data_IF_734568370121
#
_entry.id   IF_734568370121
#
_cell.length_a   1.000
_cell.length_b   1.000
_cell.length_c   1.000
_cell.angle_alpha   90.00
_cell.angle_beta   90.00
_cell.angle_gamma   90.00
#
_symmetry.space_group_name_H-M   'P 1'
#
loop_
_entity.id
_entity.type
_entity.pdbx_description
1 polymer ?
#
# COMPACT_ATOMS: atom_id res chain seq x y z
N UNK A 1 -27.80 2.13 -1.71
CA UNK A 1 -26.31 2.71 -1.64
C UNK A 1 -25.85 1.32 -1.66
N UNK A 2 -25.36 0.30 -2.18
CA UNK A 2 -24.84 -0.85 -2.09
C UNK A 2 -23.19 -0.69 -1.06
N UNK A 3 -23.86 -1.58 -0.22
CA UNK A 3 -22.58 -1.52 0.80
C UNK A 3 -21.83 -2.90 0.64
N UNK A 4 -20.68 -2.29 -0.59
CA UNK A 4 -19.75 -2.78 -1.37
C UNK A 4 -18.50 -3.07 0.63
N UNK A 5 -17.91 -3.79 1.11
CA UNK A 5 -17.14 -5.04 2.24
C UNK A 5 -15.80 -4.45 1.38
N UNK A 6 -14.66 -4.36 1.85
CA UNK A 6 -12.98 -4.42 1.85
C UNK A 6 -12.83 -5.65 2.13
N UNK A 7 -12.33 -6.19 0.93
CA UNK A 7 -11.40 -5.69 0.00
C UNK A 7 -12.62 -5.54 -1.18
N UNK A 8 -12.72 -4.55 -2.42
CA UNK A 8 -13.14 -4.45 -3.55
C UNK A 8 -12.37 -4.86 -4.90
N UNK A 9 -12.68 -5.75 -5.20
CA UNK A 9 -11.80 -5.74 -6.85
C UNK A 9 -12.76 -5.73 -7.66
N UNK A 10 -11.76 -5.44 -8.92
CA UNK A 10 -12.26 -4.42 -10.12
C UNK A 10 -11.89 -5.78 -10.76
N UNK A 11 -12.26 -6.91 -11.12
CA UNK A 11 -12.25 -7.99 -11.96
C UNK A 11 -11.56 -7.46 -13.77
N UNK A 12 -12.65 -6.78 -14.14
CA UNK A 12 -12.77 -5.86 -15.66
C UNK A 12 -12.92 -4.38 -15.84
N UNK A 13 -11.97 -4.01 -17.13
CA UNK A 13 -11.73 -2.50 -17.58
C UNK A 13 -13.02 -2.17 -17.50
N UNK A 14 -13.44 -0.72 -16.84
CA UNK A 14 -15.18 -0.39 -17.19
C UNK A 14 -14.84 0.25 -18.19
N UNK A 15 -14.07 0.76 -19.18
CA UNK A 15 -14.51 1.00 -20.62
C UNK A 15 -13.94 -0.55 -21.67
N UNK A 16 -13.40 -1.32 -21.64
CA UNK A 16 -13.64 -2.15 -22.83
C UNK A 16 -13.76 -4.08 -22.08
N UNK A 17 -13.89 -4.04 -20.81
CA UNK A 17 -14.55 -4.74 -20.25
C UNK A 17 -12.98 -6.29 -20.21
N UNK A 18 -12.01 -6.06 -20.63
CA UNK A 18 -10.91 -6.54 -20.49
C UNK A 18 -10.09 -7.09 -19.34
N UNK A 19 -9.76 -8.23 -18.67
CA UNK A 19 -9.51 -8.67 -17.31
C UNK A 19 -8.30 -8.38 -17.11
N UNK A 20 -6.86 -8.32 -18.28
CA UNK A 20 -6.19 -8.29 -18.46
C UNK A 20 -5.30 -6.93 -17.80
N UNK A 21 -4.35 -7.00 -16.79
CA UNK A 21 -3.78 -5.41 -17.45
C UNK A 21 -2.30 -5.33 -17.59
N UNK A 22 -1.44 -4.56 -17.83
CA UNK A 22 -0.27 -4.65 -18.33
C UNK A 22 0.91 -5.22 -17.71
N UNK A 23 0.83 -4.61 -16.17
CA UNK A 23 1.90 -5.19 -15.11
C UNK A 23 1.48 -6.16 -14.80
N UNK A 24 0.39 -6.90 -15.09
CA UNK A 24 0.32 -8.49 -14.97
C UNK A 24 0.78 -9.09 -15.85
N UNK A 25 0.72 -9.19 -17.14
CA UNK A 25 1.04 -9.65 -18.57
C UNK A 25 3.05 -9.65 -18.20
N UNK A 26 3.31 -8.44 -18.01
CA UNK A 26 4.84 -8.39 -17.51
C UNK A 26 5.12 -9.51 -16.33
N UNK A 27 4.27 -9.49 -16.00
CA UNK A 27 5.08 -10.27 -13.82
C UNK A 27 4.86 -11.76 -14.79
N UNK A 28 3.65 -12.07 -15.19
CA UNK A 28 3.40 -13.48 -15.88
C UNK A 28 5.06 -13.74 -16.43
N UNK A 29 5.33 -13.32 -17.36
CA UNK A 29 7.08 -13.23 -18.14
C UNK A 29 8.03 -13.63 -17.30
N UNK A 30 7.76 -12.68 -16.61
CA UNK A 30 9.22 -12.96 -15.38
C UNK A 30 9.03 -13.95 -14.46
N UNK A 31 7.61 -15.07 -14.49
CA UNK A 31 7.31 -16.12 -13.39
C UNK A 31 7.73 -17.08 -14.12
N UNK A 32 7.34 -16.94 -15.31
CA UNK A 32 7.64 -18.27 -16.56
C UNK A 32 9.28 -18.39 -16.51
N UNK A 33 10.40 -17.22 -16.05
CA UNK A 33 11.28 -17.50 -16.53
C UNK A 33 12.29 -17.45 -14.73
N UNK A 34 11.04 -18.00 -13.86
CA UNK A 34 11.49 -18.53 -12.42
C UNK A 34 12.09 -17.34 -11.54
N UNK A 35 12.18 -15.85 -12.17
CA UNK A 35 12.34 -14.95 -11.31
C UNK A 35 11.52 -14.68 -10.22
N UNK A 36 10.41 -14.51 -10.28
CA UNK A 36 8.99 -13.99 -9.50
C UNK A 36 8.23 -14.90 -9.15
N UNK A 37 7.29 -15.14 -7.67
CA UNK A 37 6.53 -15.88 -7.33
C UNK A 37 5.76 -15.48 -8.44
N UNK A 38 4.84 -16.98 -9.27
CA UNK A 38 3.64 -16.07 -10.04
C UNK A 38 2.20 -15.64 -9.25
N UNK A 39 2.55 -16.12 -7.96
CA UNK A 39 1.11 -15.91 -7.28
C UNK A 39 1.04 -14.06 -6.26
N UNK A 40 1.93 -13.85 -6.91
CA UNK A 40 2.35 -12.22 -5.87
C UNK A 40 1.30 -11.15 -7.02
N UNK A 41 0.30 -11.27 -5.88
CA UNK A 41 -0.62 -9.74 -6.47
C UNK A 41 0.36 -8.71 -7.12
N UNK A 42 0.39 -7.92 -8.07
CA UNK A 42 1.19 -6.97 -8.69
C UNK A 42 0.37 -5.83 -9.24
N UNK A 43 0.32 -4.48 -9.27
CA UNK A 43 0.06 -3.64 -10.37
C UNK A 43 0.59 -2.43 -10.45
N UNK A 44 0.87 -1.45 -10.99
CA UNK A 44 1.64 -0.43 -11.82
C UNK A 44 2.13 0.04 -10.81
N UNK A 45 0.94 1.20 -9.65
CA UNK A 45 1.45 1.95 -9.04
C UNK A 45 0.48 1.69 -7.46
N UNK A 46 0.86 2.25 -6.74
CA UNK A 46 0.51 2.42 -5.05
C UNK A 46 0.08 3.52 -5.11
N UNK A 47 -1.47 4.17 -4.41
CA UNK A 47 -2.14 5.11 -3.74
C UNK A 47 -2.45 4.26 -2.24
N UNK A 48 -1.49 4.87 -1.45
CA UNK A 48 -2.01 5.22 -0.13
C UNK A 48 -2.40 6.39 0.32
N UNK A 49 -3.32 6.08 0.94
CA UNK A 49 -4.61 7.22 1.65
C UNK A 49 -4.71 6.59 3.17
N UNK A 50 -3.96 7.55 3.95
CA UNK A 50 -4.23 7.49 5.53
C UNK A 50 -5.53 7.97 6.18
N UNK A 51 -6.31 6.48 6.60
CA UNK A 51 -7.54 6.94 7.39
C UNK A 51 -7.50 7.55 8.52
N UNK A 52 -7.08 8.86 8.94
CA UNK A 52 -6.51 9.51 10.06
C UNK A 52 -8.13 10.42 10.54
N UNK A 53 -7.91 10.18 11.63
CA UNK A 53 -9.23 11.32 12.51
C UNK A 53 -8.22 12.28 12.70
N UNK A 54 -8.09 13.83 12.53
CA UNK A 54 -7.52 14.68 13.22
C UNK A 54 -7.70 14.78 14.12
N UNK A 55 -8.82 14.65 15.14
CA UNK A 55 -9.35 14.63 16.40
C UNK A 55 -9.00 13.69 17.38
N UNK A 56 -8.37 12.60 17.06
CA UNK A 56 -8.08 11.60 17.59
C UNK A 56 -6.43 11.76 17.81
N UNK A 57 -5.81 11.65 19.24
CA UNK A 57 -4.22 11.53 19.42
C UNK A 57 -3.87 10.73 18.27
N UNK A 58 -2.67 11.03 18.14
CA UNK A 58 -1.94 10.38 17.22
C UNK A 58 -1.48 9.22 16.88
N UNK A 59 -2.39 7.87 16.35
CA UNK A 59 -2.54 6.92 16.59
C UNK A 59 -1.13 6.10 15.93
N UNK A 60 -0.69 4.99 17.16
CA UNK A 60 0.71 4.19 16.81
C UNK A 60 0.51 3.47 15.39
N UNK A 61 -0.85 3.01 15.09
CA UNK A 61 -1.02 2.81 13.59
C UNK A 61 -2.39 3.09 13.15
N UNK A 62 -2.38 3.42 11.84
CA UNK A 62 -3.99 4.17 11.19
C UNK A 62 -4.17 3.26 9.65
N UNK A 63 -5.23 3.35 10.12
CA UNK A 63 -5.95 2.32 9.06
C UNK A 63 -5.46 3.08 7.52
N UNK A 64 -5.26 2.54 6.96
CA UNK A 64 -4.44 2.81 5.36
C UNK A 64 -5.78 2.43 4.04
N UNK A 65 -5.92 3.45 3.34
CA UNK A 65 -6.84 2.71 2.43
C UNK A 65 -5.52 2.52 1.32
N UNK A 66 -5.15 1.44 0.54
CA UNK A 66 -4.35 1.29 -0.54
C UNK A 66 -5.36 0.71 -1.95
N UNK A 67 -4.95 1.66 -2.42
CA UNK A 67 -5.62 1.61 -4.37
C UNK A 67 -4.52 0.74 -4.95
N UNK A 68 -4.73 -0.36 -5.64
CA UNK A 68 -3.68 -0.92 -6.63
C UNK A 68 -4.19 -0.54 -8.03
N UNK A 69 -3.38 0.50 -8.24
CA UNK A 69 -3.86 1.04 -10.25
C UNK A 69 -2.77 0.38 -11.20
N UNK A 70 -3.44 0.04 -11.91
CA UNK A 70 -2.69 -0.36 -13.38
C UNK A 70 -3.53 0.10 -14.47
N UNK A 71 -2.47 -0.21 -15.56
CA UNK A 71 -3.25 -0.18 -16.82
C UNK A 71 -3.87 -1.40 -17.89
N UNK A 72 -4.93 -0.86 -18.75
CA UNK A 72 -5.80 -2.10 -18.93
C UNK A 72 -4.74 -2.50 -20.10
N UNK A 73 -4.36 -3.75 -20.60
CA UNK A 73 -3.78 -4.45 -21.54
C UNK A 73 -4.12 -4.06 -22.85
N UNK A 74 -5.42 -4.24 -22.82
CA UNK A 74 -6.33 -4.08 -24.27
C UNK A 74 -6.31 -2.89 -24.93
N UNK A 75 -6.25 -1.53 -23.85
CA UNK A 75 -7.06 -0.25 -24.69
C UNK A 75 -6.69 0.67 -23.72
N UNK A 76 -5.50 -0.35 -22.97
CA UNK A 76 -4.17 0.85 -22.42
C UNK A 76 -4.90 2.35 -21.50
N UNK A 77 -6.29 2.19 -21.09
CA UNK A 77 -6.02 3.17 -19.60
C UNK A 77 -6.13 2.84 -18.45
N UNK A 78 -5.58 3.17 -17.69
CA UNK A 78 -5.61 3.59 -16.19
C UNK A 78 -6.80 3.09 -15.76
N UNK A 79 -6.61 2.31 -14.51
CA UNK A 79 -7.75 1.34 -13.90
C UNK A 79 -7.47 1.29 -12.76
N UNK A 80 -8.32 1.31 -11.54
CA UNK A 80 -8.02 0.43 -10.09
C UNK A 80 -8.24 -0.55 -10.67
N UNK A 81 -7.71 -1.56 -9.78
CA UNK A 81 -7.82 -3.19 -9.44
C UNK A 81 -8.00 -3.73 -8.70
N UNK A 82 -7.67 -3.46 -7.35
CA UNK A 82 -8.07 -3.35 -6.03
C UNK A 82 -7.94 -2.26 -5.51
N UNK A 83 -8.97 -2.33 -4.39
CA UNK A 83 -8.90 -1.51 -3.05
C UNK A 83 -8.86 -2.18 -2.01
N UNK A 84 -8.57 -1.63 -0.64
CA UNK A 84 -8.77 -2.80 0.47
C UNK A 84 -8.02 -1.63 1.83
N UNK A 85 -8.22 -1.97 2.59
CA UNK A 85 -7.68 -1.13 3.58
C UNK A 85 -6.54 -2.19 4.70
N UNK A 86 -5.62 -1.11 4.91
CA UNK A 86 -4.21 -1.88 5.55
C UNK A 86 -4.28 -1.40 6.82
N UNK A 87 -3.14 -1.88 7.83
CA UNK A 87 -2.85 -1.62 8.73
C UNK A 87 -1.49 -1.24 8.81
N UNK A 88 -1.25 0.62 8.87
CA UNK A 88 0.34 0.91 8.57
C UNK A 88 0.49 1.29 9.68
N UNK A 89 1.97 0.77 10.56
CA UNK A 89 2.93 1.44 11.07
C UNK A 89 2.84 3.27 11.22
N UNK A 90 2.71 4.26 11.97
CA UNK A 90 2.68 5.45 11.74
C UNK A 90 4.08 5.88 12.29
N UNK A 91 5.21 5.54 10.85
CA UNK A 91 6.51 6.30 11.39
C UNK A 91 6.71 7.79 11.99
N UNK A 92 6.08 7.88 13.10
CA UNK A 92 6.48 8.99 13.45
C UNK A 92 8.16 9.31 13.98
N UNK A 93 9.32 9.52 13.14
CA UNK A 93 9.77 10.19 13.65
C UNK A 93 9.86 11.67 14.26
N UNK A 94 11.19 11.37 15.63
CA UNK A 94 10.80 12.90 16.41
C UNK A 94 10.88 13.66 14.78
N UNK A 95 10.27 15.22 15.23
CA UNK A 95 10.35 16.02 14.70
C UNK A 95 11.66 16.77 14.44
N UNK A 96 12.72 17.13 13.39
CA UNK A 96 14.11 17.45 13.78
C UNK A 96 13.96 18.50 14.52
N UNK A 97 14.52 18.34 15.99
CA UNK A 97 14.54 19.22 16.93
C UNK A 97 13.87 18.38 18.40
N UNK A 98 13.65 17.70 17.89
CA UNK A 98 12.46 16.56 19.69
C UNK A 98 13.74 16.03 19.80
N UNK A 99 14.61 16.55 20.81
CA UNK A 99 15.21 15.63 21.58
C UNK A 99 14.57 14.46 22.31
N UNK A 100 14.71 13.72 22.08
CA UNK A 100 14.43 12.17 22.57
C UNK A 100 14.98 12.43 23.72
N UNK A 101 14.12 12.79 25.30
CA UNK A 101 14.36 12.97 26.57
C UNK A 101 14.47 11.41 26.77
N UNK A 102 15.55 10.77 27.00
CA UNK A 102 16.20 9.70 27.57
C UNK A 102 16.55 10.52 28.47
N UNK A 103 16.42 10.74 29.81
CA UNK A 103 16.82 10.71 31.27
C UNK A 103 17.41 9.56 32.03
N UNK A 104 18.98 9.65 32.19
CA UNK A 104 19.66 9.07 32.89
C UNK A 104 19.91 7.54 32.50
N UNK A 105 20.91 6.84 32.44
CA UNK A 105 21.49 6.74 33.79
C UNK A 105 23.50 6.39 32.81
N UNK A 106 23.96 7.48 33.37
CA UNK A 106 25.92 7.35 33.04
C UNK A 106 26.42 6.59 34.31
N UNK A 107 26.58 5.34 33.71
CA UNK A 107 27.99 4.86 34.97
C UNK A 107 28.82 5.63 34.50
N UNK A 108 29.66 6.46 35.28
CA UNK A 108 30.80 6.77 35.24
C UNK A 108 31.48 6.32 35.79
N UNK A 109 32.74 5.48 35.56
CA UNK A 109 34.05 5.15 36.11
C UNK A 109 33.71 3.41 36.74
N UNK A 110 34.69 2.91 37.33
CA UNK A 110 35.95 2.57 37.01
C UNK A 110 36.73 1.33 37.65
N UNK A 111 37.96 0.91 37.32
CA UNK A 111 38.44 -0.69 38.08
C UNK A 111 39.43 -1.11 36.87
#
# INVERSE_FOLDING_TARGET
MAKSRFPIVFEKCPYCGCTETITRIAWDEEAEKGRVNKDTPVSAEHLQIPLLDPKKAIPISCGMLLLHIDWCAKCGRRRLAKAEVITSPVGMGPAPGQMGGTTGIIPKGTG
#
